data_IF_098745267828
#
_entry.id   IF_098745267828
#
_cell.length_a   1.000
_cell.length_b   1.000
_cell.length_c   1.000
_cell.angle_alpha   90.00
_cell.angle_beta   90.00
_cell.angle_gamma   90.00
#
_symmetry.space_group_name_H-M   'P 1'
#
loop_
_entity.id
_entity.type
_entity.pdbx_description
1 polymer ?
#
# COMPACT_ATOMS: atom_id res chain seq x y z
N UNK A 1 56.10 -7.44 -11.72
CA UNK A 1 56.10 -7.20 -10.31
C UNK A 1 56.70 -5.99 -9.92
N UNK A 2 55.81 -5.33 -9.43
CA UNK A 2 55.83 -3.60 -8.86
C UNK A 2 57.01 -3.19 -7.89
N UNK A 3 58.28 -3.30 -7.87
CA UNK A 3 58.86 -2.98 -6.85
C UNK A 3 58.36 -1.60 -5.97
N UNK A 4 57.43 -1.61 -5.44
CA UNK A 4 57.14 -1.10 -4.15
C UNK A 4 58.07 -0.58 -3.29
N UNK A 5 59.28 0.42 -3.65
CA UNK A 5 60.23 0.79 -3.16
C UNK A 5 59.26 1.73 -2.14
N UNK A 6 59.17 1.15 -0.23
CA UNK A 6 59.03 2.07 0.69
C UNK A 6 60.11 3.05 0.81
N UNK A 7 59.95 4.28 0.74
CA UNK A 7 60.10 5.67 0.58
C UNK A 7 61.05 5.99 1.74
N UNK A 8 60.53 5.29 3.43
CA UNK A 8 60.89 5.34 4.51
C UNK A 8 61.48 3.72 4.94
N UNK A 9 62.75 4.68 5.85
CA UNK A 9 63.33 3.41 6.54
C UNK A 9 63.08 3.04 7.25
N UNK A 10 63.38 1.32 7.24
CA UNK A 10 62.66 0.62 7.84
C UNK A 10 62.42 0.78 9.62
N UNK A 11 61.34 1.00 10.44
CA UNK A 11 61.04 1.40 11.66
C UNK A 11 60.54 0.39 12.24
N UNK A 12 60.67 0.61 13.66
CA UNK A 12 59.99 -0.45 14.86
C UNK A 12 58.85 -1.01 14.78
N UNK A 13 57.94 0.31 13.48
CA UNK A 13 56.49 -0.31 12.78
C UNK A 13 56.34 -1.39 12.34
N UNK A 14 57.71 -1.81 11.62
CA UNK A 14 57.28 -2.89 10.56
C UNK A 14 57.91 -4.15 10.97
N UNK A 15 58.79 -3.83 11.80
CA UNK A 15 59.34 -5.18 12.48
C UNK A 15 58.43 -5.86 13.73
N UNK A 16 57.86 -5.69 13.75
CA UNK A 16 56.36 -5.56 14.61
C UNK A 16 55.10 -6.14 13.89
N UNK A 17 55.01 -5.70 12.91
CA UNK A 17 53.80 -5.96 11.70
C UNK A 17 54.48 -7.60 11.23
N UNK A 18 56.08 -7.60 11.12
CA UNK A 18 56.39 -8.90 10.32
C UNK A 18 56.29 -10.05 11.48
N UNK A 19 56.12 -9.78 12.60
CA UNK A 19 56.16 -10.46 13.80
C UNK A 19 54.57 -10.83 13.78
N UNK A 20 53.90 -9.65 13.71
CA UNK A 20 52.50 -9.99 13.92
C UNK A 20 51.29 -10.56 12.66
N UNK A 21 50.54 -11.57 12.81
CA UNK A 21 49.52 -12.37 11.84
C UNK A 21 48.45 -10.89 11.62
N UNK A 22 48.02 -10.59 10.46
CA UNK A 22 47.23 -9.52 10.23
C UNK A 22 45.61 -10.41 10.90
N UNK A 23 45.65 -9.66 11.71
CA UNK A 23 43.67 -10.55 12.19
C UNK A 23 43.00 -8.77 11.94
N UNK A 24 42.98 -8.46 10.53
CA UNK A 24 41.63 -7.83 10.42
C UNK A 24 40.51 -8.00 11.17
N UNK A 25 39.88 -6.74 11.42
CA UNK A 25 38.57 -6.55 12.22
C UNK A 25 37.35 -6.96 11.28
N UNK A 26 37.98 -8.17 10.58
CA UNK A 26 36.35 -8.53 9.64
C UNK A 26 35.85 -9.44 10.42
N UNK A 27 34.49 -8.60 11.10
CA UNK A 27 33.48 -9.28 11.35
C UNK A 27 32.93 -10.23 9.84
N UNK A 28 33.05 -11.47 9.99
CA UNK A 28 32.36 -12.55 9.46
C UNK A 28 30.50 -11.96 9.13
N UNK A 29 30.61 -11.61 8.32
CA UNK A 29 29.29 -11.43 7.80
C UNK A 29 28.81 -12.51 8.38
N UNK A 30 27.43 -12.43 9.06
CA UNK A 30 26.39 -13.46 9.79
C UNK A 30 25.69 -13.78 8.36
N UNK A 31 25.81 -15.02 8.15
CA UNK A 31 24.81 -15.43 6.88
C UNK A 31 23.42 -15.12 6.76
N UNK A 32 22.67 -14.47 5.94
CA UNK A 32 21.57 -13.65 5.85
C UNK A 32 20.27 -15.35 6.49
N UNK A 33 20.51 -16.67 6.22
CA UNK A 33 19.43 -17.15 6.72
C UNK A 33 19.33 -17.40 8.41
N UNK A 34 20.47 -17.29 8.85
CA UNK A 34 20.70 -16.72 10.71
C UNK A 34 19.98 -15.58 11.45
N UNK A 35 20.33 -14.66 10.07
CA UNK A 35 19.70 -13.58 10.80
C UNK A 35 17.96 -13.46 10.63
N UNK A 36 17.84 -14.11 9.28
CA UNK A 36 16.15 -14.35 9.39
C UNK A 36 15.75 -15.31 9.78
N UNK A 37 16.34 -16.28 10.77
CA UNK A 37 15.29 -17.34 11.01
C UNK A 37 13.98 -17.32 11.70
N UNK A 38 13.93 -16.63 12.33
CA UNK A 38 12.33 -16.36 12.95
C UNK A 38 11.62 -16.42 11.75
N UNK A 39 11.81 -15.22 10.90
CA UNK A 39 10.97 -14.52 10.18
C UNK A 39 10.91 -16.09 9.17
N UNK A 40 11.82 -16.72 8.79
CA UNK A 40 11.62 -17.83 8.35
C UNK A 40 10.39 -19.18 8.62
N UNK A 41 10.86 -19.02 10.26
CA UNK A 41 10.03 -20.15 10.99
C UNK A 41 8.54 -19.26 10.90
N UNK A 42 7.99 -18.03 11.33
CA UNK A 42 6.69 -17.35 11.27
C UNK A 42 6.04 -17.87 9.84
N UNK A 43 6.83 -17.31 8.67
CA UNK A 43 6.10 -17.76 7.39
C UNK A 43 6.10 -19.15 6.73
N UNK A 44 6.82 -20.36 7.60
CA UNK A 44 6.62 -21.51 7.39
C UNK A 44 5.22 -21.94 8.30
N UNK A 45 5.35 -21.30 9.69
CA UNK A 45 3.83 -21.57 10.21
C UNK A 45 2.63 -20.93 9.68
N UNK A 46 2.52 -20.05 9.03
CA UNK A 46 1.82 -19.04 8.34
C UNK A 46 0.82 -19.74 7.14
N UNK A 47 2.02 -20.65 6.47
CA UNK A 47 2.33 -20.93 5.37
C UNK A 47 1.21 -22.48 5.33
N UNK A 48 1.74 -23.33 6.74
CA UNK A 48 1.00 -24.26 7.29
C UNK A 48 -0.48 -24.02 7.51
N UNK A 49 -0.76 -23.09 8.62
CA UNK A 49 -2.17 -22.40 8.43
C UNK A 49 -2.85 -22.88 7.47
N UNK A 50 -2.83 -21.70 6.50
CA UNK A 50 -3.16 -21.64 5.32
C UNK A 50 -3.77 -22.73 4.46
N UNK A 51 -2.41 -23.60 4.70
CA UNK A 51 -2.84 -24.68 3.56
C UNK A 51 -4.07 -25.78 4.26
N UNK A 52 -4.18 -26.03 5.82
CA UNK A 52 -4.78 -26.35 6.35
C UNK A 52 -6.39 -25.70 6.83
N UNK A 53 -5.91 -24.83 6.55
CA UNK A 53 -7.69 -23.92 6.95
C UNK A 53 -8.08 -23.81 5.02
N UNK A 54 -7.60 -24.44 3.94
CA UNK A 54 -7.92 -24.66 2.52
C UNK A 54 -8.18 -25.97 2.54
N UNK A 55 -7.60 -26.74 3.08
CA UNK A 55 -7.96 -28.55 2.91
C UNK A 55 -9.56 -28.64 4.00
N UNK A 56 -9.95 -27.50 5.25
CA UNK A 56 -10.86 -27.98 5.95
C UNK A 56 -11.95 -27.51 5.23
N UNK A 57 -11.78 -26.12 4.42
CA UNK A 57 -13.06 -25.67 3.63
C UNK A 57 -13.34 -26.52 2.20
N UNK A 58 -12.24 -26.98 1.51
CA UNK A 58 -12.41 -27.72 0.55
C UNK A 58 -13.70 -29.05 0.72
N UNK A 59 -13.22 -29.77 1.80
CA UNK A 59 -13.35 -31.02 2.44
C UNK A 59 -14.76 -30.95 2.82
N UNK A 60 -15.46 -29.67 3.64
CA UNK A 60 -16.56 -29.97 3.60
C UNK A 60 -17.88 -29.82 2.66
N UNK A 61 -17.48 -29.12 1.23
CA UNK A 61 -17.90 -29.72 0.45
C UNK A 61 -18.45 -30.27 -0.33
N UNK A 62 -17.91 -31.71 -0.16
CA UNK A 62 -17.67 -33.06 -0.73
C UNK A 62 -18.73 -33.71 -0.37
N UNK A 63 -19.91 -33.62 0.88
CA UNK A 63 -20.57 -34.40 1.26
C UNK A 63 -22.02 -33.96 1.50
N UNK A 64 -23.21 -33.88 0.77
CA UNK A 64 -24.42 -33.76 0.46
C UNK A 64 -25.25 -33.18 -0.67
N UNK A 65 -24.82 -34.30 -1.64
CA UNK A 65 -26.04 -34.07 -2.56
C UNK A 65 -27.48 -34.57 -2.42
N UNK A 66 -28.59 -34.30 -2.30
CA UNK A 66 -29.92 -34.49 -2.47
C UNK A 66 -30.35 -33.10 -3.56
N UNK A 67 -30.81 -33.55 -4.12
CA UNK A 67 -31.52 -32.74 -5.09
C UNK A 67 -32.86 -33.18 -5.37
N UNK A 68 -33.83 -32.23 -4.89
CA UNK A 68 -35.36 -32.43 -4.96
C UNK A 68 -35.93 -31.27 -4.46
N UNK A 69 -37.21 -30.67 -4.99
CA UNK A 69 -37.51 -30.87 -6.05
C UNK A 69 -38.53 -29.11 -5.87
N UNK A 70 -38.40 -28.36 -7.23
CA UNK A 70 -38.83 -27.31 -7.24
C UNK A 70 -40.90 -27.21 -7.25
N UNK A 71 -41.48 -26.16 -7.53
CA UNK A 71 -41.11 -24.63 -7.51
C UNK A 71 -41.19 -23.07 -7.22
N UNK A 72 -41.08 -22.13 -7.03
CA UNK A 72 -41.66 -20.84 -7.32
C UNK A 72 -39.51 -19.78 -7.14
N UNK A 73 -39.73 -19.64 -8.14
CA UNK A 73 -38.93 -18.27 -9.33
C UNK A 73 -38.02 -17.96 -8.41
N UNK A 74 -36.87 -17.34 -8.79
CA UNK A 74 -36.08 -16.46 -10.16
C UNK A 74 -35.67 -17.02 -11.09
N UNK A 75 -35.78 -16.57 -12.14
CA UNK A 75 -35.44 -16.98 -13.67
C UNK A 75 -33.69 -17.13 -13.53
N UNK A 76 -33.18 -18.31 -14.57
CA UNK A 76 -32.09 -18.39 -14.63
C UNK A 76 -31.59 -17.46 -16.25
N UNK A 77 -30.50 -16.93 -15.88
CA UNK A 77 -29.22 -16.50 -17.61
C UNK A 77 -29.89 -16.94 -18.52
N UNK A 78 -29.61 -15.92 -19.20
CA UNK A 78 -28.70 -15.74 -20.63
C UNK A 78 -28.71 -14.99 -21.70
N UNK A 79 -28.30 -13.67 -21.73
CA UNK A 79 -27.54 -13.60 -23.38
C UNK A 79 -26.24 -12.96 -23.19
N UNK A 80 -25.43 -13.93 -23.96
CA UNK A 80 -23.93 -12.78 -23.88
C UNK A 80 -24.25 -11.27 -24.68
N UNK A 81 -23.24 -10.48 -25.02
CA UNK A 81 -22.78 -9.92 -25.83
C UNK A 81 -23.10 -8.58 -25.73
N UNK A 82 -22.18 -7.79 -25.60
CA UNK A 82 -21.79 -6.22 -26.00
C UNK A 82 -22.36 -5.05 -25.70
N UNK A 83 -21.23 -3.93 -25.39
CA UNK A 83 -21.60 -2.40 -25.02
C UNK A 83 -22.82 -2.09 -24.31
N UNK A 84 -22.22 -1.68 -22.62
CA UNK A 84 -23.01 -1.01 -22.39
C UNK A 84 -22.87 0.14 -22.45
N UNK A 85 -23.39 0.93 -23.36
CA UNK A 85 -23.68 2.78 -23.21
C UNK A 85 -24.84 2.25 -22.58
N UNK A 86 -24.78 2.80 -21.16
CA UNK A 86 -26.37 2.77 -20.81
C UNK A 86 -26.37 4.00 -19.34
N UNK A 87 -26.02 4.49 -18.88
CA UNK A 87 -26.59 5.51 -18.13
C UNK A 87 -25.75 4.79 -16.28
N UNK A 88 -24.75 5.24 -16.08
CA UNK A 88 -24.59 5.68 -14.53
C UNK A 88 -25.77 6.31 -14.05
N UNK A 89 -26.53 5.95 -13.52
CA UNK A 89 -27.22 6.56 -12.63
C UNK A 89 -26.60 7.40 -11.65
N UNK A 90 -26.44 8.79 -11.67
CA UNK A 90 -25.95 10.06 -10.80
C UNK A 90 -26.83 9.73 -9.50
N UNK A 91 -26.26 8.92 -8.78
CA UNK A 91 -26.82 8.66 -6.90
C UNK A 91 -25.98 10.00 -6.29
N UNK A 92 -26.42 10.94 -5.93
CA UNK A 92 -26.43 12.49 -5.37
C UNK A 92 -25.22 11.90 -4.93
N UNK A 93 -24.20 12.29 -5.27
CA UNK A 93 -22.97 12.00 -4.21
C UNK A 93 -23.25 12.47 -2.61
N UNK A 94 -22.66 11.54 -1.90
CA UNK A 94 -23.10 11.77 -0.59
C UNK A 94 -22.15 12.94 -0.03
N UNK A 95 -22.46 14.24 0.49
CA UNK A 95 -21.35 15.10 0.75
C UNK A 95 -20.52 14.50 2.20
N UNK A 96 -19.33 14.58 0.87
CA UNK A 96 -17.95 14.84 2.28
C UNK A 96 -17.73 15.32 3.77
N UNK A 97 -18.03 13.70 4.76
CA UNK A 97 -17.58 15.09 5.98
C UNK A 97 -16.21 15.62 6.03
N UNK A 98 -16.13 16.83 4.97
CA UNK A 98 -14.61 17.23 5.42
C UNK A 98 -13.93 17.53 6.49
N UNK A 99 -14.94 17.50 7.75
CA UNK A 99 -14.12 17.68 8.97
C UNK A 99 -13.50 16.43 9.58
N UNK A 100 -13.39 15.40 8.75
CA UNK A 100 -13.03 13.86 9.19
C UNK A 100 -11.40 13.81 8.97
N UNK A 101 -10.35 13.44 9.80
CA UNK A 101 -9.22 13.39 9.59
C UNK A 101 -8.72 13.03 8.46
N UNK A 102 -8.07 13.24 7.60
CA UNK A 102 -7.93 13.27 6.28
C UNK A 102 -5.74 13.48 6.28
N UNK A 103 -5.24 11.82 6.17
CA UNK A 103 -3.60 11.69 5.83
C UNK A 103 -3.27 11.60 4.61
N UNK A 104 -2.60 12.12 3.62
CA UNK A 104 -2.25 12.07 2.55
C UNK A 104 -0.57 11.16 2.17
N UNK A 105 -0.94 10.70 1.87
CA UNK A 105 0.24 9.64 1.74
C UNK A 105 0.80 9.48 0.40
N UNK A 106 2.22 10.34 -0.03
CA UNK A 106 3.02 10.33 -0.97
C UNK A 106 3.41 8.80 -1.20
N UNK A 107 2.96 7.95 -2.57
CA UNK A 107 3.43 6.85 -3.38
C UNK A 107 4.14 6.66 -4.41
N UNK A 108 4.06 7.74 -5.00
CA UNK A 108 4.52 8.25 -6.19
C UNK A 108 6.19 8.65 -6.36
N UNK A 109 5.94 9.05 -5.46
CA UNK A 109 8.25 9.15 -5.32
C UNK A 109 8.51 10.70 -6.00
N UNK A 110 7.42 11.13 -5.74
CA UNK A 110 7.23 12.88 -6.40
C UNK A 110 7.61 13.94 -5.31
N UNK A 111 8.96 14.61 -5.31
CA UNK A 111 8.78 15.62 -4.81
C UNK A 111 8.03 16.72 -4.23
N UNK A 112 6.98 17.08 -2.79
CA UNK A 112 6.34 17.39 -2.42
C UNK A 112 4.85 17.50 -3.36
N UNK A 113 4.71 16.35 -3.22
CA UNK A 113 3.22 15.74 -3.67
C UNK A 113 2.57 15.81 -2.58
N UNK A 114 2.71 14.93 -1.60
CA UNK A 114 1.78 15.15 -0.42
C UNK A 114 1.38 16.86 0.27
N UNK A 115 2.38 17.28 -0.15
CA UNK A 115 1.90 18.53 -0.13
C UNK A 115 1.27 19.49 -1.15
N UNK A 116 1.63 19.49 -2.11
CA UNK A 116 0.44 20.10 -3.15
C UNK A 116 -1.11 19.22 -2.74
N UNK A 117 -1.24 17.89 -3.12
CA UNK A 117 -2.49 17.39 -2.23
C UNK A 117 -2.91 18.21 -0.83
N UNK A 118 -1.96 18.37 -0.30
CA UNK A 118 -2.64 18.71 1.14
C UNK A 118 -3.03 20.00 0.98
N UNK A 119 -2.66 21.45 0.15
CA UNK A 119 -2.90 22.37 -0.26
C UNK A 119 -4.18 22.17 -1.31
N UNK A 120 -4.57 21.16 -2.10
CA UNK A 120 -5.69 21.19 -3.14
C UNK A 120 -6.83 20.84 -1.92
N UNK A 121 -6.47 19.89 -1.22
CA UNK A 121 -7.36 19.67 0.06
C UNK A 121 -8.33 19.89 0.74
N UNK A 122 -7.73 21.40 1.09
CA UNK A 122 -7.31 22.02 2.38
C UNK A 122 -8.27 23.27 1.36
N UNK A 123 -7.74 24.35 -0.01
CA UNK A 123 -8.74 24.39 -0.81
C UNK A 123 -9.88 23.96 -1.05
N UNK A 124 -10.81 22.98 -1.11
CA UNK A 124 -11.57 22.27 -1.31
C UNK A 124 -12.43 22.30 -0.22
N UNK A 125 -11.35 22.71 1.24
CA UNK A 125 -12.45 22.81 2.16
C UNK A 125 -12.17 21.68 3.48
N UNK A 126 -11.26 20.71 2.95
CA UNK A 126 -10.93 19.77 4.13
C UNK A 126 -10.08 20.25 5.06
N UNK A 127 -10.79 19.91 6.22
CA UNK A 127 -10.28 21.30 7.99
C UNK A 127 -8.47 20.33 8.24
N UNK A 128 -8.21 19.32 8.75
CA UNK A 128 -7.78 18.50 8.75
C UNK A 128 -7.09 17.44 7.59
N UNK A 129 -6.34 17.60 7.46
CA UNK A 129 -5.29 17.19 6.29
C UNK A 129 -3.69 16.81 6.48
N UNK A 130 -3.11 15.81 6.95
CA UNK A 130 -2.00 15.55 7.51
C UNK A 130 -1.10 14.69 6.30
N UNK A 131 -0.16 14.69 6.86
CA UNK A 131 0.76 14.53 5.27
C UNK A 131 2.25 13.03 5.71
N UNK A 132 2.46 12.35 4.82
CA UNK A 132 2.94 11.71 4.94
C UNK A 132 3.80 11.12 3.84
N UNK A 133 4.75 9.72 4.05
CA UNK A 133 5.47 9.56 2.82
C UNK A 133 5.40 7.89 2.70
N UNK A 134 5.14 6.98 1.73
CA UNK A 134 5.08 5.66 1.99
C UNK A 134 6.27 5.01 2.00
N UNK A 135 6.56 4.01 2.35
CA UNK A 135 7.88 3.05 2.70
C UNK A 135 8.11 2.73 1.17
N UNK A 136 7.48 2.02 0.40
CA UNK A 136 7.16 1.64 -1.06
C UNK A 136 6.61 2.51 -1.81
N UNK A 137 6.55 2.74 -3.37
CA UNK A 137 6.04 3.30 -4.44
C UNK A 137 5.04 2.68 -5.06
N UNK A 138 3.93 3.15 -4.98
CA UNK A 138 2.70 2.45 -5.46
C UNK A 138 2.58 2.74 -6.93
N UNK A 139 1.77 1.70 -7.54
CA UNK A 139 0.97 2.14 -9.00
C UNK A 139 0.05 2.46 -9.22
N UNK A 140 -0.90 2.48 -7.95
CA UNK A 140 -2.37 2.51 -8.36
C UNK A 140 -2.52 3.69 -7.12
N UNK A 141 -3.52 5.13 -7.16
CA UNK A 141 -3.75 6.02 -6.77
C UNK A 141 -4.97 5.19 -5.76
N UNK A 142 -5.03 5.07 -4.39
CA UNK A 142 -6.20 4.83 -3.29
C UNK A 142 -6.48 5.10 -2.45
N UNK A 143 -7.62 5.52 -1.75
CA UNK A 143 -8.28 5.94 -0.77
C UNK A 143 -8.57 5.01 0.08
N UNK A 144 -8.42 4.62 1.66
CA UNK A 144 -8.26 3.89 2.58
C UNK A 144 -9.37 4.77 3.34
N UNK A 145 -9.70 3.72 4.25
CA UNK A 145 -10.94 4.11 5.38
C UNK A 145 -10.34 3.35 6.58
N UNK A 146 -11.11 3.76 7.53
CA UNK A 146 -10.76 2.66 8.71
C UNK A 146 -12.07 2.28 9.10
N UNK A 147 -12.67 3.00 9.60
CA UNK A 147 -14.27 2.77 10.42
C UNK A 147 -15.36 3.30 9.59
N UNK A 148 -16.14 2.29 9.29
CA UNK A 148 -17.49 2.19 8.29
C UNK A 148 -18.44 3.33 8.18
N UNK A 149 -18.17 4.29 9.16
CA UNK A 149 -18.89 5.36 9.53
C UNK A 149 -18.22 6.38 8.78
N UNK A 150 -17.18 6.26 8.09
CA UNK A 150 -16.39 7.26 7.14
C UNK A 150 -16.30 6.53 5.67
N UNK A 151 -16.86 5.61 5.46
CA UNK A 151 -16.75 4.88 4.06
C UNK A 151 -17.95 6.12 2.80
N UNK A 152 -18.27 7.00 2.93
CA UNK A 152 -19.36 7.53 2.51
C UNK A 152 -18.22 9.03 2.10
N UNK A 153 -17.63 9.31 3.14
CA UNK A 153 -16.97 10.69 2.93
C UNK A 153 -15.80 9.93 2.52
N UNK A 154 -15.18 8.87 2.62
CA UNK A 154 -14.23 8.68 1.55
C UNK A 154 -14.24 8.24 0.36
N UNK A 155 -15.46 7.76 -0.20
CA UNK A 155 -15.95 7.64 -1.46
C UNK A 155 -16.02 9.08 -2.15
N UNK A 156 -16.53 9.83 -1.41
CA UNK A 156 -16.53 10.85 -2.04
C UNK A 156 -15.40 11.78 -2.02
N UNK A 157 -14.02 12.05 -1.42
CA UNK A 157 -12.96 12.00 -1.68
C UNK A 157 -12.24 11.14 -2.73
N UNK A 158 -12.36 10.11 -2.67
CA UNK A 158 -11.67 8.83 -3.72
C UNK A 158 -12.24 9.72 -5.67
N UNK A 159 -14.12 9.86 -5.20
CA UNK A 159 -14.23 9.92 -6.43
C UNK A 159 -13.85 11.75 -7.07
N UNK A 160 -13.47 12.46 -5.95
CA UNK A 160 -12.94 13.73 -6.14
C UNK A 160 -11.47 13.36 -6.85
N UNK A 161 -10.60 12.70 -6.12
CA UNK A 161 -9.13 12.64 -6.19
C UNK A 161 -9.06 11.85 -7.78
N UNK A 162 -9.78 11.01 -8.11
CA UNK A 162 -9.42 9.86 -9.33
C UNK A 162 -9.14 8.31 -9.01
N UNK A 163 -9.18 8.48 -7.78
CA UNK A 163 -8.62 7.10 -6.97
C UNK A 163 -10.00 6.04 -6.98
N UNK A 164 -10.98 6.32 -7.18
CA UNK A 164 -12.13 5.27 -8.17
C UNK A 164 -12.61 4.56 -6.73
N UNK A 165 -12.70 3.34 -6.36
CA UNK A 165 -13.58 3.10 -5.21
C UNK A 165 -12.56 3.05 -3.82
N UNK A 166 -13.13 3.54 -2.82
CA UNK A 166 -12.46 3.89 -1.69
C UNK A 166 -12.39 2.07 -0.77
N UNK A 167 -11.62 2.31 -0.02
CA UNK A 167 -11.46 0.20 0.20
C UNK A 167 -11.71 0.66 1.89
N UNK A 168 -11.79 -0.08 2.59
CA UNK A 168 -11.56 -0.48 3.89
C UNK A 168 -9.94 -1.01 4.61
N UNK A 169 -9.33 -0.57 5.11
CA UNK A 169 -8.35 -0.91 5.59
C UNK A 169 -8.18 -0.52 7.40
N UNK A 170 -7.14 -1.52 8.00
CA UNK A 170 -6.49 -1.17 9.57
C UNK A 170 -5.07 -0.58 9.34
N UNK A 171 -4.81 -0.35 8.11
CA UNK A 171 -3.04 -0.94 7.80
C UNK A 171 -2.55 1.07 8.39
N UNK A 172 -3.57 1.78 8.69
CA UNK A 172 -3.53 3.39 8.94
C UNK A 172 -4.33 3.93 9.72
N UNK A 173 -3.88 4.56 10.84
CA UNK A 173 -4.05 4.84 12.26
C UNK A 173 -5.34 5.91 12.10
N UNK A 174 -5.31 6.86 10.77
CA UNK A 174 -6.13 7.91 10.41
C UNK A 174 -7.39 7.37 9.97
N UNK A 175 -8.42 8.33 10.21
CA UNK A 175 -9.45 7.75 9.74
C UNK A 175 -9.94 7.32 8.00
N UNK A 176 -9.56 8.28 7.49
CA UNK A 176 -9.28 8.37 6.09
C UNK A 176 -7.87 8.59 5.42
N UNK A 177 -7.25 7.92 4.57
CA UNK A 177 -6.07 8.02 3.94
C UNK A 177 -6.03 7.57 2.58
N UNK A 178 -5.33 8.90 1.70
CA UNK A 178 -5.43 9.22 0.67
C UNK A 178 -3.79 8.99 -0.09
N UNK A 179 -3.93 7.49 -0.83
CA UNK A 179 -2.21 7.35 -1.12
C UNK A 179 -2.24 8.06 -2.36
N UNK A 180 -1.44 8.48 -2.44
CA UNK A 180 -1.03 9.76 -3.68
C UNK A 180 -0.31 8.80 -4.95
N UNK A 181 -0.32 8.92 -6.07
CA UNK A 181 0.83 8.72 -6.96
C UNK A 181 1.49 9.73 -7.67
N UNK A 182 0.31 10.28 -8.18
CA UNK A 182 0.23 11.22 -9.41
C UNK A 182 0.11 12.82 -8.76
N UNK A 183 0.36 13.73 -9.47
CA UNK A 183 -0.06 15.17 -8.94
C UNK A 183 -1.51 15.38 -9.47
N UNK A 184 -2.57 16.34 -8.08
CA UNK A 184 -3.72 16.79 -8.82
C UNK A 184 -3.75 17.00 -10.22
N UNK A 185 -4.92 16.92 -10.86
CA UNK A 185 -5.25 17.46 -12.35
C UNK A 185 -5.41 19.02 -12.20
N UNK A 186 -5.34 19.61 -12.97
CA UNK A 186 -5.14 21.46 -13.20
C UNK A 186 -6.66 21.82 -13.26
N UNK A 187 -7.75 21.00 -12.94
CA UNK A 187 -9.32 21.15 -12.78
C UNK A 187 -9.56 20.98 -11.16
N UNK A 188 -8.67 20.19 -10.77
CA UNK A 188 -9.15 19.72 -9.06
C UNK A 188 -9.23 21.28 -8.14
N UNK A 189 -10.22 21.58 -8.20
CA UNK A 189 -10.63 22.62 -6.88
C UNK A 189 -11.76 23.69 -8.00
N UNK A 190 -11.67 23.74 -9.11
CA UNK A 190 -12.08 24.77 -10.02
C UNK A 190 -13.59 24.91 -10.02
N UNK A 191 -14.02 24.58 -8.67
CA UNK A 191 -15.91 24.47 -8.69
C UNK A 191 -15.82 26.09 -8.44
N UNK A 192 -16.78 26.65 -8.92
CA UNK A 192 -17.54 27.80 -8.20
C UNK A 192 -16.84 29.37 -8.61
N UNK A 193 -16.07 30.23 -9.20
CA UNK A 193 -15.54 30.68 -9.35
C UNK A 193 -15.55 31.75 -10.65
N UNK A 194 -16.94 31.75 -11.07
CA UNK A 194 -17.43 32.28 -12.44
C UNK A 194 -18.99 32.61 -12.33
N UNK A 195 -19.21 34.49 -12.34
CA UNK A 195 -20.12 34.77 -13.38
C UNK A 195 -21.49 35.08 -12.63
#
# INVERSE_FOLDING_TARGET
MADSQYPYPPDRFDDEADASSFHGAHRAEEPFWRQNLVYIVIIAAAFVTLVVLLFVIGNLGRGGDERSADPTTPAASSEAAQSDGGGASEAPAAEADKSTPVLVVNAGGINGLAGTWQSALEDDGWEKVDVGTADNRQQEAVVFYRDEADAASAQALADSVGAGEARQSDEYDASITFVAIEEPADDFGSGDGEG
#
